data_IF_860730898067
#
_entry.id   IF_860730898067
#
_cell.length_a   1.000
_cell.length_b   1.000
_cell.length_c   1.000
_cell.angle_alpha   90.00
_cell.angle_beta   90.00
_cell.angle_gamma   90.00
#
_symmetry.space_group_name_H-M   'P 1'
#
loop_
_entity.id
_entity.type
_entity.pdbx_description
1 polymer ?
#
# COMPACT_ATOMS: atom_id res chain seq x y z
N UNK A 1 -13.92 -7.35 19.04
CA UNK A 1 -14.60 -8.89 18.92
C UNK A 1 -13.91 -9.96 18.27
N UNK A 2 -13.77 -11.47 18.36
CA UNK A 2 -13.15 -12.33 17.40
C UNK A 2 -13.21 -11.76 16.48
N UNK A 3 -14.37 -11.41 15.95
CA UNK A 3 -14.80 -11.37 13.93
C UNK A 3 -14.22 -9.97 14.02
N UNK A 4 -14.02 -8.67 14.50
CA UNK A 4 -13.58 -7.37 14.25
C UNK A 4 -11.62 -8.31 14.06
N UNK A 5 -11.03 -8.71 15.45
CA UNK A 5 -9.86 -8.73 14.89
C UNK A 5 -9.20 -9.94 13.39
N UNK A 6 -11.01 -10.34 13.25
CA UNK A 6 -10.48 -11.32 12.25
C UNK A 6 -10.47 -10.42 11.03
N UNK A 7 -11.76 -9.37 10.94
CA UNK A 7 -11.60 -8.04 9.60
C UNK A 7 -10.16 -7.51 9.77
N UNK A 8 -10.05 -7.39 10.69
CA UNK A 8 -8.59 -6.32 10.86
C UNK A 8 -7.02 -7.20 10.13
N UNK A 9 -7.34 -8.43 10.87
CA UNK A 9 -5.81 -9.24 10.38
C UNK A 9 -6.06 -9.38 8.82
N UNK A 10 -7.08 -9.56 8.35
CA UNK A 10 -7.62 -9.39 6.45
C UNK A 10 -7.46 -8.15 6.05
N UNK A 11 -7.68 -7.07 6.28
CA UNK A 11 -7.11 -5.83 6.38
C UNK A 11 -5.69 -5.85 6.48
N UNK A 12 -4.81 -5.84 7.16
CA UNK A 12 -3.81 -5.04 7.43
C UNK A 12 -2.66 -6.41 6.19
N UNK A 13 -3.33 -7.61 6.18
CA UNK A 13 -2.30 -8.32 5.24
C UNK A 13 -3.00 -7.84 3.83
N UNK A 14 -4.24 -7.99 3.44
CA UNK A 14 -4.27 -6.97 2.32
C UNK A 14 -3.13 -6.10 1.76
N UNK A 15 -2.90 -4.97 2.61
CA UNK A 15 -2.19 -4.03 2.17
C UNK A 15 -0.60 -4.90 2.32
N UNK A 16 -0.12 -5.54 2.76
CA UNK A 16 1.26 -6.38 2.80
C UNK A 16 1.52 -7.08 1.59
N UNK A 17 0.14 -8.17 1.32
CA UNK A 17 0.42 -9.30 0.68
C UNK A 17 0.64 -8.13 -1.36
N UNK A 18 -0.10 -7.11 -1.46
CA UNK A 18 0.16 -6.15 -2.72
C UNK A 18 1.43 -6.04 -3.17
N UNK A 19 1.72 -5.55 -1.89
CA UNK A 19 3.40 -4.66 -1.89
C UNK A 19 4.19 -5.83 -2.38
N UNK A 20 4.45 -6.78 -1.18
CA UNK A 20 5.21 -8.66 -1.66
C UNK A 20 4.64 -8.92 -3.00
N UNK A 21 3.97 -8.90 -3.49
CA UNK A 21 3.03 -9.36 -5.42
C UNK A 21 3.64 -7.98 -6.51
N UNK A 22 4.18 -6.86 -5.74
CA UNK A 22 4.24 -6.20 -6.93
C UNK A 22 5.64 -5.74 -6.82
N UNK A 23 6.64 -5.45 -5.70
CA UNK A 23 7.89 -4.92 -5.51
C UNK A 23 8.80 -6.60 -5.84
N UNK A 24 8.00 -7.58 -5.27
CA UNK A 24 9.06 -8.84 -5.24
C UNK A 24 9.95 -8.86 -4.37
N UNK A 25 9.94 -7.69 -3.26
CA UNK A 25 10.99 -7.85 -2.21
C UNK A 25 10.17 -7.64 -0.87
N UNK A 26 11.08 -7.62 0.47
CA UNK A 26 10.02 -7.81 1.74
C UNK A 26 9.85 -6.28 1.95
N UNK A 27 8.17 -6.48 2.14
CA UNK A 27 7.69 -5.04 2.08
C UNK A 27 7.28 -4.93 2.98
N UNK A 28 7.68 -5.31 3.91
CA UNK A 28 6.93 -5.08 5.59
C UNK A 28 7.97 -5.66 6.47
N UNK A 29 8.51 -4.20 7.61
CA UNK A 29 9.27 -4.85 8.75
C UNK A 29 8.06 -5.63 10.05
N UNK A 30 7.20 -4.93 9.93
CA UNK A 30 6.17 -6.20 11.01
C UNK A 30 4.68 -5.33 10.53
N UNK A 31 3.46 -6.42 10.90
CA UNK A 31 2.58 -6.39 10.72
C UNK A 31 1.77 -6.78 12.59
N UNK A 32 0.77 -5.66 12.75
CA UNK A 32 0.08 -6.05 14.03
C UNK A 32 -1.18 -5.63 13.91
N UNK A 33 -2.29 -6.75 14.62
CA UNK A 33 -3.54 -6.11 14.83
C UNK A 33 -4.11 -5.51 16.16
N UNK A 34 -2.78 -5.16 17.12
CA UNK A 34 -2.98 -5.08 18.66
C UNK A 34 -3.33 -3.43 18.46
N UNK A 35 -4.66 -2.94 19.13
CA UNK A 35 -5.09 -1.82 19.22
C UNK A 35 -3.81 -1.08 19.87
N UNK A 36 -3.66 0.35 19.16
CA UNK A 36 -3.11 1.51 19.42
C UNK A 36 -3.59 2.80 20.21
N UNK A 37 -3.04 3.55 20.79
CA UNK A 37 -3.65 4.30 21.66
C UNK A 37 -4.34 5.32 21.16
N UNK A 38 -3.64 5.48 19.51
CA UNK A 38 -4.57 6.43 18.55
C UNK A 38 -5.62 6.71 17.65
N UNK A 39 -5.88 5.00 17.91
CA UNK A 39 -7.51 4.75 17.97
C UNK A 39 -7.24 3.97 16.37
N UNK A 40 -6.37 3.65 16.13
CA UNK A 40 -5.99 2.42 14.77
C UNK A 40 -6.65 0.75 15.62
N UNK A 41 -6.61 0.08 14.82
CA UNK A 41 -7.44 -1.36 15.33
C UNK A 41 -6.03 -2.05 14.60
N UNK A 42 -5.19 -1.48 13.60
CA UNK A 42 -3.46 -2.33 13.22
C UNK A 42 -2.89 -1.88 12.17
N UNK A 43 -1.77 -1.93 12.04
CA UNK A 43 -0.97 -1.12 11.19
C UNK A 43 0.46 -2.41 10.93
N UNK A 44 0.35 -1.62 9.43
CA UNK A 44 1.68 -2.29 8.67
C UNK A 44 2.99 -1.21 8.75
N UNK A 45 3.76 -2.04 9.59
CA UNK A 45 5.65 -0.58 9.60
C UNK A 45 6.28 -1.50 8.54
N UNK A 46 6.32 -0.47 7.35
CA UNK A 46 7.35 -0.59 6.21
C UNK A 46 8.57 -0.61 6.80
N UNK A 47 9.71 -1.09 6.18
CA UNK A 47 11.20 -0.57 6.43
C UNK A 47 11.46 0.39 5.92
N UNK A 48 12.52 1.49 6.51
CA UNK A 48 12.40 2.78 5.55
C UNK A 48 13.43 2.38 4.64
N UNK A 49 12.62 3.09 3.17
CA UNK A 49 13.69 2.71 2.25
C UNK A 49 14.89 4.12 2.69
N UNK A 50 15.81 3.39 1.97
CA UNK A 50 16.71 4.15 1.99
C UNK A 50 16.68 5.63 1.20
N UNK A 51 17.16 6.56 1.81
CA UNK A 51 17.12 8.28 1.56
C UNK A 51 16.53 8.36 -0.23
N UNK A 52 15.15 7.61 -0.37
CA UNK A 52 15.26 7.80 -1.63
C UNK A 52 13.90 8.94 -1.88
N UNK A 53 15.04 9.65 -2.58
CA UNK A 53 14.41 11.15 -3.33
C UNK A 53 13.70 11.03 -3.82
N UNK A 54 13.75 10.36 -5.08
CA UNK A 54 12.52 10.18 -6.57
C UNK A 54 11.86 8.48 -6.49
N UNK A 55 10.62 8.84 -6.95
CA UNK A 55 9.68 7.56 -6.50
C UNK A 55 8.86 7.87 -8.45
N UNK A 56 8.97 6.65 -8.79
CA UNK A 56 8.75 6.56 -10.38
C UNK A 56 7.10 6.07 -10.17
N UNK A 57 6.53 6.56 -11.78
CA UNK A 57 4.98 6.30 -11.61
C UNK A 57 4.15 4.95 -11.11
N UNK A 58 5.51 3.60 -12.17
CA UNK A 58 4.99 2.64 -11.25
C UNK A 58 4.91 2.34 -9.32
N UNK A 59 5.88 3.02 -9.14
CA UNK A 59 6.13 2.88 -7.44
C UNK A 59 4.89 3.44 -6.72
N UNK A 60 4.44 4.58 -7.16
CA UNK A 60 3.61 5.27 -6.49
C UNK A 60 2.16 4.52 -6.88
N UNK A 61 1.79 4.14 -8.39
CA UNK A 61 0.42 3.36 -8.30
C UNK A 61 0.77 2.06 -7.80
N UNK A 62 1.88 1.42 -7.22
CA UNK A 62 2.01 0.50 -6.35
C UNK A 62 1.48 1.13 -4.92
N UNK A 63 1.88 1.99 -4.49
CA UNK A 63 1.74 2.35 -3.32
C UNK A 63 -0.17 2.52 -3.26
N UNK A 64 -0.63 3.34 -4.19
CA UNK A 64 -2.18 3.58 -4.47
C UNK A 64 -2.70 2.00 -4.35
N UNK A 65 -2.47 0.87 -4.86
CA UNK A 65 -2.91 0.02 -4.97
C UNK A 65 -3.11 -1.03 -3.56
N UNK A 66 -1.85 -0.53 -2.86
CA UNK A 66 -1.45 -1.27 -1.73
C UNK A 66 -2.51 -0.16 -0.75
N UNK A 67 -2.45 0.97 -0.96
CA UNK A 67 -3.23 1.78 0.28
C UNK A 67 -4.73 1.10 0.09
N UNK A 68 -5.15 1.11 -0.86
CA UNK A 68 -6.86 0.84 -1.45
C UNK A 68 -6.79 -1.26 -0.22
N UNK A 69 -5.65 -1.77 -0.64
CA UNK A 69 -5.90 -3.14 -0.15
C UNK A 69 -6.40 -3.88 0.95
N UNK A 70 -6.27 -2.85 1.79
CA UNK A 70 -7.01 -3.65 3.21
C UNK A 70 -8.64 -3.26 2.45
N UNK A 71 -8.65 -2.56 2.63
CA UNK A 71 -10.29 -2.25 2.08
C UNK A 71 -10.94 -3.33 0.57
N UNK A 72 -10.37 -3.81 -0.10
CA UNK A 72 -10.34 -4.66 -1.50
C UNK A 72 -10.06 -5.77 -0.52
N UNK A 73 -9.55 -6.60 0.24
CA UNK A 73 -9.28 -7.76 1.34
C UNK A 73 -10.69 -8.05 2.12
N UNK A 74 -10.99 -6.84 2.98
CA UNK A 74 -12.46 -6.80 3.61
C UNK A 74 -13.35 -6.89 2.62
N UNK A 75 -13.73 -6.38 1.46
CA UNK A 75 -15.12 -6.64 0.42
C UNK A 75 -14.88 -7.99 0.12
N UNK A 76 -13.19 -8.39 -0.98
CA UNK A 76 -13.38 -10.10 -1.01
C UNK A 76 -13.51 -10.92 -0.49
N UNK A 77 -13.57 -10.71 0.93
CA UNK A 77 -13.05 -11.80 1.70
C UNK A 77 -14.78 -12.42 2.43
N UNK A 78 -14.79 -11.25 2.75
CA UNK A 78 -16.00 -11.40 3.70
C UNK A 78 -17.04 -10.60 2.85
N UNK A 79 -18.07 -10.14 1.90
CA UNK A 79 -18.58 -9.27 1.16
C UNK A 79 -19.35 -8.50 1.53
N UNK A 80 -18.37 -7.42 2.69
CA UNK A 80 -18.45 -6.22 3.19
C UNK A 80 -17.81 -5.29 3.65
N UNK A 81 -17.45 -4.39 3.60
CA UNK A 81 -16.73 -3.18 4.52
C UNK A 81 -16.90 -2.48 5.35
N UNK A 82 -16.14 -2.30 6.71
CA UNK A 82 -15.48 -1.33 7.33
C UNK A 82 -15.69 0.01 7.43
N UNK A 83 -15.30 0.84 8.47
CA UNK A 83 -14.85 2.01 8.42
C UNK A 83 -13.56 2.32 8.37
N UNK A 84 -12.89 0.70 9.12
CA UNK A 84 -11.61 0.62 9.45
C UNK A 84 -10.48 1.65 8.05
N UNK A 85 -11.07 1.49 6.55
CA UNK A 85 -9.99 1.80 5.38
C UNK A 85 -10.17 3.42 5.29
N UNK A 86 -10.41 4.69 6.32
CA UNK A 86 -11.10 5.61 6.07
C UNK A 86 -9.56 6.59 6.02
N UNK A 87 -8.64 6.16 6.68
CA UNK A 87 -7.58 6.90 6.72
C UNK A 87 -6.40 6.40 5.43
N UNK A 88 -6.75 5.09 5.40
CA UNK A 88 -6.26 4.75 3.32
C UNK A 88 -6.74 5.27 2.33
N UNK A 89 -8.25 6.01 2.51
CA UNK A 89 -8.72 6.23 1.55
C UNK A 89 -8.38 7.96 1.56
N UNK A 90 -8.25 8.10 2.35
CA UNK A 90 -7.67 9.62 2.98
C UNK A 90 -6.18 9.81 2.00
N UNK A 91 -5.44 8.96 2.48
CA UNK A 91 -3.79 8.90 1.90
C UNK A 91 -4.21 9.04 0.52
N UNK A 92 -4.73 7.87 -0.20
CA UNK A 92 -4.99 7.41 -1.36
C UNK A 92 -5.53 8.56 -2.48
N UNK A 93 -6.67 9.05 -1.86
CA UNK A 93 -6.91 10.68 -2.38
C UNK A 93 -6.06 10.97 -2.51
N UNK A 94 -5.22 11.71 -1.66
CA UNK A 94 -4.32 12.70 -1.45
C UNK A 94 -3.37 12.12 -2.71
N UNK A 95 -2.87 11.27 -2.31
CA UNK A 95 -1.51 10.55 -3.27
C UNK A 95 -1.67 10.40 -4.46
N UNK A 96 -3.47 10.55 -5.26
CA UNK A 96 -3.84 10.40 -6.64
C UNK A 96 -3.67 12.07 -6.96
N UNK A 97 -4.62 12.74 -6.29
CA UNK A 97 -4.64 14.17 -6.28
C UNK A 97 -3.13 14.24 -6.86
N UNK A 98 -1.83 14.43 -6.06
CA UNK A 98 -0.89 14.99 -5.91
C UNK A 98 0.39 14.51 -7.49
N UNK A 99 -0.47 12.81 -8.05
CA UNK A 99 0.25 12.42 -9.10
C UNK A 99 -0.64 13.05 -10.45
N UNK A 100 -1.28 13.71 -10.16
CA UNK A 100 -2.31 14.26 -10.94
C UNK A 100 -1.98 15.74 -11.37
N UNK A 101 -2.49 16.30 -10.66
CA UNK A 101 -2.06 17.82 -10.18
C UNK A 101 -0.44 18.71 -10.48
N UNK A 102 0.55 17.65 -9.69
CA UNK A 102 1.78 18.30 -9.42
C UNK A 102 2.86 17.91 -9.81
N UNK A 103 2.43 15.98 -10.08
CA UNK A 103 3.64 15.48 -10.48
C UNK A 103 3.71 14.86 -12.37
N UNK A 104 2.85 15.96 -13.16
CA UNK A 104 2.59 15.65 -14.24
C UNK A 104 2.08 13.97 -14.65
N UNK A 105 1.91 13.64 -13.84
CA UNK A 105 2.33 11.87 -14.21
C UNK A 105 0.49 11.18 -14.65
N UNK A 106 -0.55 12.14 -15.23
CA UNK A 106 -1.67 12.05 -16.02
C UNK A 106 -1.97 12.04 -17.17
N UNK A 107 -2.05 11.00 -18.06
CA UNK A 107 -2.23 11.40 -19.62
C UNK A 107 -2.86 12.42 -20.47
N UNK A 108 -4.48 12.61 -19.26
CA UNK A 108 -5.34 13.78 -19.66
C UNK A 108 -4.63 14.95 -19.56
N UNK A 109 -4.00 15.28 -18.14
CA UNK A 109 -3.89 16.80 -18.03
C UNK A 109 -2.46 17.09 -19.00
N UNK A 110 -0.91 15.59 -18.79
CA UNK A 110 0.06 15.72 -19.59
C UNK A 110 1.16 16.73 -18.53
N UNK A 111 2.06 17.08 -19.04
CA UNK A 111 3.23 17.87 -18.24
C UNK A 111 2.89 19.30 -17.86
N UNK A 112 0.99 19.25 -16.87
CA UNK A 112 1.17 20.75 -16.60
C UNK A 112 0.58 20.62 -14.65
N UNK A 113 1.23 21.50 -14.31
CA UNK A 113 0.90 22.05 -13.18
C UNK A 113 -0.21 22.77 -12.18
N UNK A 114 -0.94 21.76 -12.31
CA UNK A 114 -2.74 22.21 -11.59
C UNK A 114 -2.75 22.64 -10.65
N UNK A 115 -1.89 22.39 -9.75
CA UNK A 115 -1.90 23.12 -8.24
C UNK A 115 -0.47 23.38 -7.67
N UNK A 116 -0.35 24.43 -6.86
CA UNK A 116 0.77 24.79 -6.11
C UNK A 116 0.51 24.79 -4.53
N UNK A 117 1.54 24.68 -3.75
CA UNK A 117 1.67 25.10 -2.31
C UNK A 117 2.19 26.20 -1.64
N UNK A 118 1.15 26.76 -1.60
CA UNK A 118 1.31 28.11 -0.64
C UNK A 118 1.81 28.27 0.24
N UNK A 119 3.50 28.29 1.14
CA UNK A 119 3.64 28.26 2.46
C UNK A 119 3.86 26.67 2.85
N UNK A 120 4.88 26.14 2.37
CA UNK A 120 5.18 24.92 3.10
C UNK A 120 5.09 25.20 4.92
N UNK A 121 5.69 26.30 5.26
CA UNK A 121 5.86 26.70 6.76
C UNK A 121 4.85 27.17 7.42
N UNK A 122 3.31 27.69 6.96
CA UNK A 122 2.48 28.31 7.39
C UNK A 122 1.36 27.19 7.43
N UNK A 123 0.86 26.76 6.17
CA UNK A 123 -0.38 25.61 6.62
C UNK A 123 -0.31 24.68 5.54
N UNK A 124 0.82 24.31 4.81
CA UNK A 124 0.56 23.49 3.68
C UNK A 124 -0.50 23.05 2.86
N UNK A 125 -1.09 24.04 2.42
CA UNK A 125 -2.64 23.72 1.48
C UNK A 125 -2.26 23.78 0.36
N UNK A 126 -2.79 22.82 -0.08
CA UNK A 126 -2.43 22.98 -1.76
C UNK A 126 -3.57 23.95 -2.11
N UNK A 127 -3.12 25.01 -3.15
CA UNK A 127 -4.17 25.54 -3.98
C UNK A 127 -4.09 25.53 -5.60
N UNK A 128 -5.62 25.38 -6.27
CA UNK A 128 -5.66 24.83 -7.39
C UNK A 128 -5.37 26.31 -8.31
N UNK A 129 -4.38 26.36 -8.95
CA UNK A 129 -4.14 27.10 -10.54
C UNK A 129 -5.01 27.21 -11.62
N UNK A 130 -5.95 26.19 -11.47
CA UNK A 130 -6.44 26.45 -12.87
C UNK A 130 -8.29 26.64 -12.79
N UNK A 131 -8.95 26.46 -13.73
CA UNK A 131 -10.31 27.15 -13.80
C UNK A 131 -11.39 26.19 -12.97
N UNK A 132 -12.37 26.23 -12.56
CA UNK A 132 -13.53 25.33 -12.02
C UNK A 132 -13.61 24.08 -12.47
N UNK A 133 -13.67 23.94 -13.79
CA UNK A 133 -14.35 23.42 -15.06
C UNK A 133 -12.71 22.33 -14.50
N UNK A 134 -11.82 22.63 -15.17
CA UNK A 134 -10.54 21.65 -14.91
C UNK A 134 -10.33 21.00 -13.24
N UNK A 135 -10.86 21.61 -12.08
CA UNK A 135 -10.76 21.22 -11.27
C UNK A 135 -11.92 19.68 -11.19
N UNK A 136 -13.33 19.83 -11.47
CA UNK A 136 -14.15 19.36 -11.81
C UNK A 136 -13.27 18.04 -12.47
N UNK A 137 -12.57 18.21 -13.74
CA UNK A 137 -12.30 16.95 -14.16
C UNK A 137 -11.01 16.62 -13.78
N UNK A 138 -10.15 16.95 -12.82
CA UNK A 138 -9.45 16.69 -11.99
C UNK A 138 -9.82 15.48 -10.93
N UNK A 139 -11.25 16.14 -10.53
CA UNK A 139 -11.84 15.14 -9.57
C UNK A 139 -12.53 13.92 -10.09
N UNK A 140 -12.62 13.81 -11.09
CA UNK A 140 -13.39 12.79 -11.75
C UNK A 140 -11.96 11.68 -12.57
N UNK A 141 -10.78 12.18 -12.91
CA UNK A 141 -10.03 11.49 -12.99
C UNK A 141 -9.61 10.81 -11.93
N UNK A 142 -9.00 11.41 -10.36
CA UNK A 142 -8.72 10.76 -9.34
C UNK A 142 -9.62 9.58 -8.99
N UNK A 143 -11.06 9.87 -9.17
CA UNK A 143 -12.19 8.90 -9.10
C UNK A 143 -11.48 7.34 -9.46
N UNK A 144 -11.30 8.22 -10.92
CA UNK A 144 -11.43 6.67 -12.35
C UNK A 144 -10.07 6.00 -11.96
N UNK A 145 -8.67 6.90 -11.53
CA UNK A 145 -7.71 6.16 -10.77
C UNK A 145 -7.68 5.15 -9.68
N UNK A 146 -8.56 5.84 -8.73
CA UNK A 146 -8.48 4.65 -7.36
C UNK A 146 -9.46 3.91 -7.99
N UNK A 147 -10.67 4.09 -8.55
CA UNK A 147 -11.71 3.01 -9.12
C UNK A 147 -10.76 1.19 -9.37
N UNK A 148 -9.60 2.15 -10.39
CA UNK A 148 -8.89 1.62 -11.28
C UNK A 148 -7.89 0.38 -10.33
N UNK A 149 -7.09 1.42 -9.54
CA UNK A 149 -6.25 0.65 -8.19
C UNK A 149 -7.20 -0.33 -7.04
N UNK A 150 -8.22 -0.14 -6.82
CA UNK A 150 -9.46 -1.08 -6.12
C UNK A 150 -9.82 -2.20 -6.98
N UNK A 151 -9.91 -2.10 -8.05
CA UNK A 151 -10.38 -3.07 -8.98
C UNK A 151 -9.06 -3.95 -9.11
N UNK A 152 -7.89 -3.54 -9.44
CA UNK A 152 -6.68 -4.27 -9.18
C UNK A 152 -6.27 -4.87 -8.20
N UNK A 153 -6.35 -3.99 -7.14
CA UNK A 153 -6.08 -4.78 -5.95
C UNK A 153 -6.93 -6.30 -5.18
N UNK A 154 -8.43 -6.18 -5.65
CA UNK A 154 -9.38 -7.13 -5.63
C UNK A 154 -9.09 -7.89 -6.85
N UNK A 155 -8.48 -7.75 -7.70
CA UNK A 155 -7.83 -9.38 -8.38
C UNK A 155 -7.00 -9.71 -7.87
N UNK A 156 -5.63 -9.24 -7.88
CA UNK A 156 -4.81 -9.58 -6.90
C UNK A 156 -5.33 -10.49 -5.87
N UNK A 157 -5.60 -9.97 -4.78
CA UNK A 157 -6.22 -10.97 -3.60
C UNK A 157 -7.50 -12.06 -4.03
N UNK A 158 -8.04 -11.94 -5.12
CA UNK A 158 -8.43 -13.22 -5.52
C UNK A 158 -7.52 -14.30 -5.91
N UNK A 159 -6.86 -13.46 -6.80
CA UNK A 159 -5.49 -14.76 -7.21
C UNK A 159 -4.38 -14.86 -6.47
N UNK A 160 -4.28 -14.63 -4.82
CA UNK A 160 -3.52 -14.85 -3.77
C UNK A 160 -4.40 -15.63 -2.72
N UNK A 161 -5.63 -15.75 -2.72
CA UNK A 161 -6.97 -15.77 -1.56
C UNK A 161 -5.50 -16.72 -1.12
N UNK A 162 -5.40 -17.79 -1.23
CA UNK A 162 -4.94 -19.42 -0.48
C UNK A 162 -3.65 -18.54 0.43
N UNK A 163 -2.91 -18.06 -0.07
CA UNK A 163 -1.71 -17.41 0.49
C UNK A 163 -2.29 -16.30 1.72
N UNK A 164 -3.34 -15.70 1.54
CA UNK A 164 -3.69 -14.62 2.29
C UNK A 164 -4.62 -15.63 3.20
N UNK A 165 -5.09 -16.27 3.25
CA UNK A 165 -5.93 -16.98 4.26
C UNK A 165 -4.71 -17.73 5.35
N UNK A 166 -3.69 -18.03 4.91
CA UNK A 166 -2.84 -18.63 5.79
C UNK A 166 -2.24 -17.43 6.26
N UNK A 167 -1.47 -16.54 6.13
CA UNK A 167 -1.10 -15.06 6.97
C UNK A 167 -2.50 -14.62 7.68
N UNK A 168 -3.06 -14.61 7.18
CA UNK A 168 -4.57 -13.37 8.19
C UNK A 168 -4.76 -14.33 9.26
N UNK A 169 -4.73 -15.99 8.95
CA UNK A 169 -4.80 -16.78 9.94
C UNK A 169 -3.63 -16.98 11.50
N UNK A 170 -2.21 -17.02 10.72
CA UNK A 170 -1.22 -16.53 11.30
C UNK A 170 -1.44 -15.29 12.14
N UNK A 171 -1.52 -14.26 11.54
CA UNK A 171 -1.48 -12.92 11.92
C UNK A 171 -2.64 -12.81 13.08
N UNK A 172 -3.91 -13.54 13.05
CA UNK A 172 -4.49 -13.57 13.85
C UNK A 172 -4.72 -14.39 15.08
N UNK A 173 -3.86 -15.76 15.19
CA UNK A 173 -3.26 -16.41 16.54
C UNK A 173 -2.06 -15.30 17.07
N UNK A 174 -1.47 -14.89 16.26
CA UNK A 174 -0.31 -14.39 16.82
C UNK A 174 -0.11 -13.26 17.26
N UNK A 175 -0.84 -12.11 17.05
CA UNK A 175 -1.57 -10.50 16.65
C UNK A 175 -0.46 -9.56 16.17
N UNK A 176 0.69 -10.21 16.42
CA UNK A 176 1.81 -9.56 15.65
C UNK A 176 3.20 -10.82 14.76
N UNK A 177 3.42 -10.04 13.51
CA UNK A 177 4.19 -10.59 12.71
C UNK A 177 5.46 -10.16 12.25
N UNK A 178 6.64 -10.45 11.98
CA UNK A 178 7.72 -9.76 11.55
C UNK A 178 7.60 -9.78 9.94
N UNK A 179 8.44 -8.83 9.29
CA UNK A 179 8.21 -9.02 7.84
C UNK A 179 8.76 -10.36 7.26
N UNK A 180 9.79 -11.25 8.40
CA UNK A 180 10.75 -12.48 7.66
C UNK A 180 9.26 -13.73 8.11
N UNK A 181 8.87 -13.66 9.31
CA UNK A 181 8.05 -14.56 9.43
C UNK A 181 6.78 -13.99 7.70
N UNK A 182 6.36 -13.35 7.79
CA UNK A 182 5.34 -13.14 6.57
C UNK A 182 5.87 -13.36 5.15
N UNK A 183 7.28 -13.20 4.84
CA UNK A 183 7.52 -13.40 3.40
C UNK A 183 8.04 -14.74 3.62
N UNK A 184 7.86 -15.41 4.97
CA UNK A 184 8.68 -16.92 4.56
C UNK A 184 6.94 -17.69 4.44
N UNK A 185 6.14 -17.57 5.40
CA UNK A 185 4.63 -18.17 4.46
C UNK A 185 4.58 -17.64 3.54
N UNK A 186 4.96 -16.76 3.04
CA UNK A 186 4.21 -16.16 1.50
C UNK A 186 4.64 -16.68 0.77
N UNK A 187 6.54 -17.23 0.38
CA UNK A 187 7.29 -17.82 -0.44
C UNK A 187 7.14 -19.41 -0.22
N UNK A 188 6.58 -19.78 0.95
CA UNK A 188 6.69 -21.33 1.05
C UNK A 188 5.12 -21.49 0.49
N UNK A 189 3.85 -20.69 0.76
CA UNK A 189 2.85 -20.66 -0.02
C UNK A 189 2.93 -21.09 -1.62
N UNK A 190 3.82 -19.50 -1.73
CA UNK A 190 3.70 -19.46 -3.55
C UNK A 190 4.66 -20.81 -4.28
N UNK A 191 5.50 -21.45 -3.62
CA UNK A 191 6.56 -22.20 -3.65
C UNK A 191 8.12 -21.51 -4.71
N UNK A 192 8.00 -20.38 -4.14
CA UNK A 192 9.22 -19.39 -4.30
C UNK A 192 10.39 -19.49 -3.17
N UNK A 193 11.33 -19.90 -4.00
CA UNK A 193 12.36 -20.71 -3.46
C UNK A 193 13.05 -19.16 -2.10
N UNK A 194 14.03 -19.30 -1.19
CA UNK A 194 14.68 -18.29 -0.44
C UNK A 194 15.69 -17.97 -1.10
N UNK A 195 15.88 -16.67 -1.16
CA UNK A 195 16.79 -15.86 -1.63
C UNK A 195 18.40 -16.08 -1.13
N UNK A 196 19.07 -16.55 -1.88
CA UNK A 196 20.21 -16.83 -1.44
C UNK A 196 20.81 -15.81 -0.82
N UNK A 197 21.68 -16.36 0.58
CA UNK A 197 22.26 -15.23 0.93
C UNK A 197 23.65 -14.80 0.34
N UNK A 198 23.38 -13.33 -0.28
CA UNK A 198 24.74 -13.26 -1.01
C UNK A 198 26.04 -12.79 -0.23
N UNK A 199 25.73 -12.67 0.93
CA UNK A 199 26.84 -12.05 2.21
C UNK A 199 27.96 -13.04 2.60
N UNK A 200 27.94 -14.04 2.18
CA UNK A 200 28.79 -15.42 2.21
C UNK A 200 29.80 -15.25 1.05
N UNK A 201 29.40 -14.04 -0.10
CA UNK A 201 30.11 -14.07 -1.09
C UNK A 201 31.07 -13.11 -1.25
N UNK A 202 30.57 -11.92 -0.61
CA UNK A 202 31.15 -10.76 -0.55
C UNK A 202 32.96 -10.61 0.03
N UNK A 203 33.02 -11.98 1.21
CA UNK A 203 34.55 -11.83 1.80
C UNK A 203 35.11 -12.42 0.95
N UNK A 204 35.21 -12.75 -0.15
CA UNK A 204 35.94 -13.64 -0.92
C UNK A 204 36.63 -12.44 -2.17
N UNK A 205 36.48 -11.63 -2.32
CA UNK A 205 37.22 -10.31 -3.29
C UNK A 205 38.26 -9.44 -2.81
N UNK A 206 38.24 -9.71 -1.51
CA UNK A 206 39.20 -8.98 -1.12
C UNK A 206 40.47 -8.91 -0.79
N UNK A 207 41.61 -10.26 -1.31
CA UNK A 207 42.70 -10.98 -1.87
C UNK A 207 42.63 -11.09 -2.89
N UNK A 208 43.34 -10.29 -3.91
CA UNK A 208 43.86 -10.06 -5.15
C UNK A 208 44.54 -9.54 -4.86
#
# INVERSE_FOLDING_TARGET
>A
SKKEKQVVAYHEIGHAIIRAIKNNSDPVQKITIIPHTNGSLGYVLNFPEEEKHLETKDELMTDLISLVGGRAAEEVVFGSVTNGAYDDIKKATNLAKTMITRYGMSDRFGLVALSTVEDEYLSGRASMNCAQATEAEVDDEVKKLIASCYEEAKQIIRENREVMDQLARYLYDHETITGKEFMKIFREAKGIPEPVDTSLFSTCLLYT
#
